data_IF_626119121400
#
_entry.id   IF_626119121400
#
_cell.length_a   1.000
_cell.length_b   1.000
_cell.length_c   1.000
_cell.angle_alpha   90.00
_cell.angle_beta   90.00
_cell.angle_gamma   90.00
#
_symmetry.space_group_name_H-M   'P 1'
#
loop_
_entity.id
_entity.type
_entity.pdbx_description
1 polymer ?
#
# COMPACT_ATOMS: atom_id res chain seq x y z
N UNK A 1 -4.76 12.02 -8.74
CA UNK A 1 -5.50 12.67 -9.77
C UNK A 1 -6.26 14.14 -8.74
N UNK A 2 -6.30 15.62 -9.60
CA UNK A 2 -7.08 16.75 -8.31
C UNK A 2 -8.08 17.11 -9.50
N UNK A 3 -9.22 17.31 -8.62
CA UNK A 3 -10.55 17.11 -9.13
C UNK A 3 -10.71 18.51 -8.20
N UNK A 4 -11.27 19.87 -8.92
CA UNK A 4 -11.69 21.07 -8.28
C UNK A 4 -13.41 21.01 -8.62
N UNK A 5 -14.14 20.72 -7.68
CA UNK A 5 -15.86 20.54 -7.68
C UNK A 5 -16.11 22.64 -8.08
N UNK A 6 -15.79 23.04 -7.59
CA UNK A 6 -15.36 24.98 -7.40
C UNK A 6 -14.32 25.41 -7.21
N UNK A 7 -14.53 26.82 -7.42
CA UNK A 7 -13.41 27.42 -6.53
C UNK A 7 -13.00 27.20 -5.21
N UNK A 8 -14.06 27.15 -4.47
CA UNK A 8 -13.69 26.37 -2.63
C UNK A 8 -13.49 25.26 -2.38
N UNK A 9 -13.45 24.38 -3.26
CA UNK A 9 -14.03 22.77 -3.27
C UNK A 9 -12.78 22.53 -4.06
N UNK A 10 -11.88 21.22 -3.51
CA UNK A 10 -10.74 20.93 -3.87
C UNK A 10 -10.77 19.04 -3.06
N UNK A 11 -11.02 18.47 -4.21
CA UNK A 11 -10.75 17.03 -3.87
C UNK A 11 -9.43 16.08 -4.54
N UNK A 12 -8.72 15.61 -3.55
CA UNK A 12 -7.80 15.31 -4.19
C UNK A 12 -7.41 13.56 -4.26
N UNK A 13 -7.52 12.63 -5.14
CA UNK A 13 -7.46 11.25 -4.60
C UNK A 13 -5.93 10.47 -5.11
N UNK A 14 -5.58 9.67 -4.36
CA UNK A 14 -4.04 9.21 -4.60
C UNK A 14 -4.42 7.69 -4.26
N UNK A 15 -4.41 6.85 -5.25
CA UNK A 15 -4.28 5.44 -5.23
C UNK A 15 -2.92 4.18 -5.65
N UNK A 16 -2.24 4.30 -4.80
CA UNK A 16 -0.96 3.28 -5.12
C UNK A 16 -0.95 1.61 -4.90
N UNK A 17 -0.61 0.84 -5.43
CA UNK A 17 -0.82 -0.32 -5.31
C UNK A 17 0.41 -1.50 -5.94
N UNK A 18 1.06 -2.13 -5.16
CA UNK A 18 2.29 -2.94 -5.77
C UNK A 18 1.61 -4.34 -5.19
N UNK A 19 1.89 -5.06 -5.93
CA UNK A 19 1.58 -6.92 -6.33
C UNK A 19 3.30 -7.08 -7.01
N UNK A 20 3.77 -7.83 -6.07
CA UNK A 20 4.79 -9.00 -6.21
C UNK A 20 4.65 -10.33 -6.27
N UNK A 21 4.81 -10.82 -7.31
CA UNK A 21 5.29 -12.51 -7.06
C UNK A 21 5.96 -12.90 -7.34
N UNK A 22 6.80 -13.92 -6.57
CA UNK A 22 8.08 -15.17 -6.55
C UNK A 22 7.39 -15.92 -6.38
N UNK A 23 7.72 -16.86 -7.46
CA UNK A 23 7.68 -18.32 -7.60
C UNK A 23 9.16 -18.91 -7.23
N UNK A 24 9.23 -20.02 -6.42
CA UNK A 24 10.54 -20.72 -6.05
C UNK A 24 10.97 -21.05 -8.16
N UNK A 25 12.12 -21.49 -8.38
CA UNK A 25 12.61 -22.03 -9.07
C UNK A 25 14.17 -22.81 -8.97
N UNK A 26 15.14 -22.73 -8.39
CA UNK A 26 16.41 -22.95 -8.08
C UNK A 26 16.99 -22.69 -6.64
N UNK A 27 17.24 -23.83 -5.67
CA UNK A 27 18.05 -23.86 -4.58
C UNK A 27 19.84 -23.91 -4.62
N UNK A 28 20.21 -23.06 -4.17
CA UNK A 28 21.56 -23.13 -3.79
C UNK A 28 22.09 -23.17 -2.66
N UNK A 29 23.55 -23.66 -2.23
CA UNK A 29 23.71 -23.96 -0.88
C UNK A 29 25.02 -23.15 -1.22
N UNK A 30 25.74 -22.43 -0.32
CA UNK A 30 27.15 -22.26 -0.29
C UNK A 30 27.75 -22.55 1.39
N UNK A 31 29.40 -22.76 0.65
CA UNK A 31 29.86 -23.83 1.23
C UNK A 31 30.48 -22.98 2.41
N UNK A 32 30.17 -22.81 3.93
CA UNK A 32 30.76 -21.95 4.72
C UNK A 32 32.30 -22.12 4.78
N UNK A 33 32.80 -22.76 4.63
CA UNK A 33 34.35 -23.13 4.68
C UNK A 33 35.47 -22.43 3.30
N UNK A 34 34.78 -22.55 2.29
CA UNK A 34 35.76 -22.02 1.43
C UNK A 34 34.99 -21.42 0.17
N UNK A 35 35.38 -20.41 -0.31
CA UNK A 35 35.07 -19.36 -1.29
C UNK A 35 34.85 -20.05 -2.56
N UNK A 36 33.42 -21.03 -3.28
CA UNK A 36 33.55 -21.33 -4.21
C UNK A 36 32.13 -20.86 -4.91
N UNK A 37 31.75 -21.25 -5.84
CA UNK A 37 30.60 -21.28 -7.13
C UNK A 37 29.41 -22.02 -6.19
N UNK A 38 28.04 -21.30 -6.10
CA UNK A 38 27.41 -21.77 -5.80
C UNK A 38 26.55 -22.98 -6.38
N UNK A 39 26.41 -24.12 -5.69
CA UNK A 39 26.07 -25.46 -6.18
C UNK A 39 24.53 -25.25 -5.82
N UNK A 40 23.99 -25.98 -6.78
CA UNK A 40 22.56 -26.05 -7.50
C UNK A 40 22.39 -27.75 -6.00
N UNK A 41 21.15 -27.68 -5.34
CA UNK A 41 20.86 -28.57 -4.78
C UNK A 41 19.32 -28.90 -4.83
N UNK A 42 19.34 -30.39 -4.57
CA UNK A 42 17.51 -30.43 -4.03
C UNK A 42 17.30 -29.45 -3.29
N UNK A 43 15.52 -29.48 -3.25
CA UNK A 43 14.59 -29.18 -2.71
C UNK A 43 15.26 -29.22 -1.22
N UNK A 44 15.66 -28.25 0.00
CA UNK A 44 15.60 -28.82 1.50
C UNK A 44 14.75 -29.29 2.25
N UNK A 45 13.39 -28.83 1.72
CA UNK A 45 12.64 -28.92 2.48
C UNK A 45 11.29 -29.77 1.43
N UNK A 46 10.17 -29.93 2.07
CA UNK A 46 8.86 -29.75 1.43
C UNK A 46 8.10 -28.37 1.30
N UNK A 47 8.36 -27.47 1.83
CA UNK A 47 8.01 -26.00 2.12
C UNK A 47 7.81 -25.59 0.95
N UNK A 48 6.51 -24.40 0.48
CA UNK A 48 6.31 -23.94 -0.55
C UNK A 48 7.33 -22.38 -0.33
N UNK A 49 8.68 -22.07 -0.80
CA UNK A 49 8.91 -20.86 -0.37
C UNK A 49 8.44 -19.75 -1.72
N UNK A 50 7.72 -20.10 -2.48
CA UNK A 50 7.07 -18.96 -3.11
C UNK A 50 6.36 -17.41 -1.96
N UNK A 51 6.84 -16.50 -2.17
CA UNK A 51 6.43 -15.01 -2.14
C UNK A 51 5.50 -14.33 -2.57
N UNK A 52 4.27 -13.80 -1.80
CA UNK A 52 3.61 -12.77 -2.92
C UNK A 52 3.66 -11.80 -1.41
N UNK A 53 3.72 -10.10 -2.49
CA UNK A 53 4.03 -8.98 -1.39
C UNK A 53 2.32 -8.09 -1.82
N UNK A 54 1.91 -8.30 -1.66
CA UNK A 54 0.75 -6.77 -1.43
C UNK A 54 0.52 -5.47 -1.00
N UNK A 55 1.00 -4.46 -1.48
CA UNK A 55 1.33 -3.23 -0.79
C UNK A 55 -0.13 -1.98 -0.93
N UNK A 56 -0.76 -1.92 -0.50
CA UNK A 56 -1.91 -0.78 -1.23
C UNK A 56 -1.71 0.55 -0.50
N UNK A 57 -1.81 2.05 -0.46
CA UNK A 57 -1.97 3.14 -0.33
C UNK A 57 -2.95 3.66 -0.87
N UNK A 58 -4.24 4.03 -0.10
CA UNK A 58 -4.97 4.58 -0.85
C UNK A 58 -5.07 6.02 0.03
N UNK A 59 -5.67 7.45 -0.38
CA UNK A 59 -5.79 8.79 0.59
C UNK A 59 -6.70 9.19 -0.39
N UNK A 60 -7.29 10.10 -0.05
CA UNK A 60 -8.85 10.67 -0.19
C UNK A 60 -8.85 11.83 0.26
N UNK A 61 -8.22 12.97 0.22
CA UNK A 61 -8.30 14.40 0.80
C UNK A 61 -9.45 15.17 0.22
N UNK A 62 -10.30 15.99 0.73
CA UNK A 62 -10.99 16.77 0.34
C UNK A 62 -10.55 18.27 1.16
N UNK A 63 -10.58 19.75 0.63
CA UNK A 63 -10.56 20.63 1.20
C UNK A 63 -11.93 21.63 0.86
N UNK A 64 -12.61 22.27 1.71
CA UNK A 64 -13.57 23.01 1.41
C UNK A 64 -13.33 24.73 2.26
N UNK A 65 -13.26 25.77 1.20
CA UNK A 65 -13.28 26.41 1.82
C UNK A 65 -14.44 27.29 2.18
N UNK A 66 -15.03 27.87 3.47
CA UNK A 66 -16.17 27.92 3.54
C UNK A 66 -16.65 29.58 3.66
N UNK A 67 -15.12 30.20 4.31
CA UNK A 67 -15.01 31.88 4.51
C UNK A 67 -13.80 31.53 4.15
N UNK A 68 -13.42 33.17 3.93
CA UNK A 68 -12.08 33.46 3.34
C UNK A 68 -11.12 33.09 4.69
N UNK A 69 -9.94 32.62 4.25
CA UNK A 69 -9.25 31.46 5.59
C UNK A 69 -9.70 30.83 6.26
N UNK A 70 -11.30 30.42 6.21
CA UNK A 70 -11.45 29.31 6.93
C UNK A 70 -12.14 27.76 6.32
N UNK A 71 -11.20 27.20 6.48
CA UNK A 71 -10.92 25.75 5.72
C UNK A 71 -11.71 24.81 6.87
N UNK A 72 -12.48 23.63 6.33
CA UNK A 72 -12.31 22.25 6.50
C UNK A 72 -11.89 21.62 5.88
N UNK A 73 -10.62 20.88 6.40
CA UNK A 73 -10.14 19.14 5.43
C UNK A 73 -10.76 18.20 5.98
N UNK A 74 -10.82 17.29 5.08
CA UNK A 74 -10.94 16.22 5.55
C UNK A 74 -9.97 15.18 4.85
N UNK A 75 -9.63 13.77 5.36
CA UNK A 75 -8.06 13.34 4.73
C UNK A 75 -8.79 11.71 5.61
N UNK A 76 -8.75 11.12 4.30
CA UNK A 76 -9.06 9.46 4.59
C UNK A 76 -8.05 9.15 4.18
N UNK A 77 -7.43 7.91 5.04
CA UNK A 77 -5.71 7.17 4.76
C UNK A 77 -6.27 5.87 4.63
N UNK A 78 -6.26 5.16 3.98
CA UNK A 78 -5.97 3.58 3.77
C UNK A 78 -5.03 3.19 3.61
N UNK A 79 -3.86 2.35 4.40
CA UNK A 79 -3.12 1.25 3.17
C UNK A 79 -3.01 -0.24 4.14
N UNK A 80 -2.64 -1.06 2.88
CA UNK A 80 -2.63 -2.42 3.40
C UNK A 80 -1.16 -2.71 3.30
N UNK A 81 -0.58 -3.84 3.47
CA UNK A 81 0.81 -4.34 3.78
C UNK A 81 0.43 -5.97 4.12
N UNK A 82 0.31 -6.77 3.19
CA UNK A 82 0.12 -8.55 4.11
C UNK A 82 1.43 -8.65 2.83
N UNK A 83 1.75 -9.40 3.35
CA UNK A 83 2.56 -11.22 2.70
C UNK A 83 1.62 -11.90 2.24
N UNK A 84 1.43 -11.78 1.03
CA UNK A 84 0.37 -12.26 0.08
C UNK A 84 0.17 -13.83 0.57
N UNK A 85 -0.64 -14.64 0.79
CA UNK A 85 -0.51 -16.10 0.62
C UNK A 85 -0.57 -16.65 -0.73
N UNK A 86 0.13 -17.65 -0.60
CA UNK A 86 0.77 -18.57 -1.57
C UNK A 86 -0.75 -18.80 -2.57
N UNK A 87 -0.31 -18.18 -3.81
CA UNK A 87 -1.18 -18.33 -4.78
C UNK A 87 -2.76 -18.30 -4.65
N UNK A 88 -2.35 -16.60 -5.33
CA UNK A 88 -4.09 -15.77 -5.47
C UNK A 88 -3.32 -14.40 -6.67
N UNK A 89 -4.34 -14.47 -7.71
CA UNK A 89 -4.66 -14.07 -8.69
C UNK A 89 -4.22 -12.08 -8.34
N UNK A 90 -3.68 -11.37 -9.40
CA UNK A 90 -3.11 -9.67 -9.63
C UNK A 90 -4.26 -9.19 -8.55
N UNK A 91 -5.47 -10.01 -8.80
CA UNK A 91 -6.88 -8.93 -8.13
C UNK A 91 -7.05 -9.62 -7.53
N UNK A 92 -7.07 -10.90 -6.28
CA UNK A 92 -6.81 -11.16 -5.46
C UNK A 92 -6.26 -10.43 -4.37
N UNK A 93 -4.85 -10.29 -4.74
CA UNK A 93 -3.78 -9.87 -4.38
C UNK A 93 -4.24 -8.27 -3.65
N UNK A 94 -4.54 -7.17 -5.22
CA UNK A 94 -4.96 -6.10 -4.32
C UNK A 94 -6.04 -5.97 -3.63
N UNK A 95 -7.47 -7.24 -3.50
CA UNK A 95 -8.81 -7.64 -2.42
C UNK A 95 -7.70 -7.38 -1.07
N UNK A 96 -7.46 -8.13 -1.12
CA UNK A 96 -6.14 -8.76 0.68
C UNK A 96 -5.70 -7.32 0.87
N UNK A 97 -5.10 -6.74 0.00
CA UNK A 97 -4.79 -5.58 0.63
C UNK A 97 -5.38 -4.09 0.49
N UNK A 98 -6.63 -4.41 0.22
CA UNK A 98 -8.19 -3.68 0.54
C UNK A 98 -8.52 -3.83 2.02
N UNK A 99 -8.87 -5.26 1.96
CA UNK A 99 -9.79 -5.65 3.00
C UNK A 99 -8.67 -5.56 4.13
N UNK A 100 -7.48 -5.62 4.47
CA UNK A 100 -6.87 -5.87 5.43
C UNK A 100 -5.87 -5.00 5.94
N UNK A 101 -6.25 -3.78 6.33
CA UNK A 101 -5.60 -2.33 6.11
C UNK A 101 -4.65 -2.35 7.38
N UNK A 102 -3.39 -1.95 7.15
CA UNK A 102 -2.96 -1.92 8.40
C UNK A 102 -2.42 -0.18 8.82
N UNK A 103 -2.95 0.44 8.01
CA UNK A 103 -3.57 2.09 8.42
C UNK A 103 -4.89 2.08 7.83
N UNK A 104 -5.81 2.43 8.58
CA UNK A 104 -6.84 3.24 8.55
C UNK A 104 -7.36 4.68 9.32
N UNK A 105 -7.46 5.66 8.63
CA UNK A 105 -7.29 6.95 9.88
C UNK A 105 -7.59 8.07 8.88
N UNK A 106 -9.08 8.39 9.86
CA UNK A 106 -10.22 9.44 9.14
C UNK A 106 -9.88 10.89 10.12
N UNK A 107 -9.39 11.78 9.44
CA UNK A 107 -9.03 12.98 10.26
C UNK A 107 -9.86 13.94 9.47
N UNK A 108 -10.36 14.65 10.59
CA UNK A 108 -11.44 15.96 10.29
C UNK A 108 -10.59 17.19 11.08
N UNK A 109 -10.40 18.31 10.44
CA UNK A 109 -9.87 19.24 10.92
C UNK A 109 -10.39 20.54 10.29
N UNK A 110 -10.92 21.48 11.17
CA UNK A 110 -11.69 22.51 10.96
C UNK A 110 -10.54 23.68 11.38
N UNK A 111 -10.04 24.77 9.97
CA UNK A 111 -10.11 25.95 10.93
C UNK A 111 -10.91 26.96 10.30
N UNK A 112 -10.63 27.62 11.32
CA UNK A 112 -11.80 29.39 11.59
C UNK A 112 -11.42 30.34 12.28
N UNK A 113 -11.56 31.54 11.30
CA UNK A 113 -11.16 32.54 11.61
C UNK A 113 -11.86 33.44 11.92
N UNK A 114 -11.51 34.11 13.36
CA UNK A 114 -12.68 35.22 13.63
C UNK A 114 -11.89 36.03 13.22
N UNK A 115 -12.68 36.99 12.65
CA UNK A 115 -12.61 38.15 12.29
C UNK A 115 -12.47 39.45 13.58
N UNK A 116 -11.98 40.21 13.60
CA UNK A 116 -12.69 41.79 14.50
C UNK A 116 -12.23 42.49 14.07
#
# INVERSE_FOLDING_TARGET
MDYFVNAFQQLRIGLQWTGLKASEDSFYEVNPNQIEELHQVAKPDNLNHNFSISRMTFQARYRWEIAPLSDLFIVYTRGGNIPGNVIDDYTGLLQEAWSEPVVDTFVVKLRYRLGS
#
